data_IF_482299428456
#
_entry.id   IF_482299428456
#
_cell.length_a   1.000
_cell.length_b   1.000
_cell.length_c   1.000
_cell.angle_alpha   90.00
_cell.angle_beta   90.00
_cell.angle_gamma   90.00
#
_symmetry.space_group_name_H-M   'P 1'
#
loop_
_entity.id
_entity.type
_entity.pdbx_description
1 polymer ?
#
# COMPACT_ATOMS: atom_id res chain seq x y z
N UNK A 1 22.38 20.30 -6.07
CA UNK A 1 22.32 19.59 -5.18
C UNK A 1 21.59 18.05 -6.28
N UNK A 2 23.24 16.98 -5.71
CA UNK A 2 22.94 15.75 -6.58
C UNK A 2 21.66 14.91 -6.02
N UNK A 3 21.00 14.28 -6.00
CA UNK A 3 19.86 14.01 -5.73
C UNK A 3 20.52 12.15 -5.72
N UNK A 4 20.78 11.52 -4.75
CA UNK A 4 21.14 10.24 -5.20
C UNK A 4 20.10 9.10 -4.76
N UNK A 5 20.82 7.66 -5.77
CA UNK A 5 19.48 6.85 -5.08
C UNK A 5 19.38 6.39 -3.50
N UNK A 6 20.28 6.53 -2.90
CA UNK A 6 19.62 6.21 -1.20
C UNK A 6 18.91 7.49 -1.38
N UNK A 7 18.98 8.83 -1.11
CA UNK A 7 18.22 9.67 -0.92
C UNK A 7 16.33 9.12 -1.32
N UNK A 8 16.69 9.11 -2.66
CA UNK A 8 15.03 9.12 -3.02
C UNK A 8 14.76 7.42 -2.42
N UNK A 9 15.42 6.41 -2.41
CA UNK A 9 15.04 5.43 -1.20
C UNK A 9 14.32 6.07 0.22
N UNK A 10 15.19 6.64 0.69
CA UNK A 10 14.94 7.16 2.26
C UNK A 10 13.53 8.38 2.43
N UNK A 11 13.28 9.15 1.05
CA UNK A 11 11.61 9.79 1.15
C UNK A 11 11.43 9.05 0.54
N UNK A 12 10.88 8.07 -0.26
CA UNK A 12 9.84 6.71 -0.65
C UNK A 12 9.68 5.71 0.87
N UNK A 13 10.64 5.47 1.43
CA UNK A 13 10.43 4.79 2.70
C UNK A 13 9.60 5.98 3.87
N UNK A 14 10.02 7.16 3.95
CA UNK A 14 9.28 7.87 4.51
C UNK A 14 7.75 8.24 4.19
N UNK A 15 7.25 8.48 2.68
CA UNK A 15 6.28 8.19 1.87
C UNK A 15 5.38 7.05 2.44
N UNK A 16 6.18 5.81 2.42
CA UNK A 16 5.30 4.83 2.57
C UNK A 16 4.66 4.39 4.04
N UNK A 17 6.00 5.09 5.20
CA UNK A 17 5.60 5.45 6.29
C UNK A 17 4.19 6.12 6.96
N UNK A 18 4.55 7.65 5.77
CA UNK A 18 3.13 8.53 5.98
C UNK A 18 2.08 7.97 5.62
N UNK A 19 2.20 7.70 4.41
CA UNK A 19 0.80 7.01 3.66
C UNK A 19 0.00 5.90 4.15
N UNK A 20 0.90 5.23 4.97
CA UNK A 20 0.35 3.66 5.78
C UNK A 20 0.01 4.63 7.03
N UNK A 21 0.15 5.59 7.28
CA UNK A 21 -0.28 6.05 9.05
C UNK A 21 -1.48 6.76 8.69
N UNK A 22 -1.30 7.51 7.83
CA UNK A 22 -2.45 8.17 7.36
C UNK A 22 -3.52 7.25 6.91
N UNK A 23 -3.52 6.49 6.19
CA UNK A 23 -4.70 5.93 5.71
C UNK A 23 -5.02 4.57 6.65
N UNK A 24 -3.98 4.57 7.89
CA UNK A 24 -4.35 3.44 9.01
C UNK A 24 -5.28 4.57 10.20
N UNK A 25 -5.08 5.90 10.18
CA UNK A 25 -6.21 6.90 11.08
C UNK A 25 -7.58 7.00 10.13
N UNK A 26 -7.19 7.18 8.48
CA UNK A 26 -8.74 7.64 7.99
C UNK A 26 -9.74 6.69 8.27
N UNK A 27 -9.31 5.13 8.80
CA UNK A 27 -10.34 3.91 8.68
C UNK A 27 -11.06 3.90 9.87
N UNK A 28 -10.84 4.86 10.91
CA UNK A 28 -11.69 5.81 11.71
C UNK A 28 -12.46 7.11 11.50
N UNK A 29 -12.44 7.42 10.09
CA UNK A 29 -12.76 8.61 9.98
C UNK A 29 -14.45 8.59 9.00
N UNK A 30 -15.33 8.26 9.01
CA UNK A 30 -16.53 8.61 8.25
C UNK A 30 -16.43 8.99 6.57
N UNK A 31 -16.40 8.48 6.20
CA UNK A 31 -16.58 8.76 4.28
C UNK A 31 -17.87 10.19 4.14
N UNK A 32 -17.37 10.93 3.89
CA UNK A 32 -18.42 12.30 3.64
C UNK A 32 -18.35 13.07 2.57
N UNK A 33 -19.29 12.78 1.39
CA UNK A 33 -19.14 12.60 0.29
C UNK A 33 -18.86 14.59 -0.21
N UNK A 34 -17.87 14.77 -1.06
CA UNK A 34 -17.57 16.69 -1.16
C UNK A 34 -16.92 17.21 -0.39
N UNK A 35 -16.42 16.61 0.18
CA UNK A 35 -15.52 17.18 1.85
C UNK A 35 -14.07 17.32 1.05
N UNK A 36 -13.63 18.40 1.21
CA UNK A 36 -11.98 18.51 0.68
C UNK A 36 -11.09 18.37 1.21
N UNK A 37 -11.24 18.37 2.75
CA UNK A 37 -10.71 17.93 4.23
C UNK A 37 -10.18 16.75 3.60
N UNK A 38 -11.49 15.92 3.58
CA UNK A 38 -11.61 14.21 3.33
C UNK A 38 -10.69 14.02 1.87
N UNK A 39 -11.05 14.13 0.93
CA UNK A 39 -10.68 14.27 -0.71
C UNK A 39 -8.91 14.61 -0.33
N UNK A 40 -8.95 15.58 0.03
CA UNK A 40 -7.13 15.83 0.47
C UNK A 40 -6.50 15.05 1.32
N UNK A 41 -6.89 14.56 1.87
CA UNK A 41 -6.19 13.60 3.42
C UNK A 41 -6.20 12.05 1.96
N UNK A 42 -7.20 11.61 1.30
CA UNK A 42 -7.16 10.46 0.96
C UNK A 42 -6.22 10.74 -0.46
N UNK A 43 -6.16 11.62 -1.36
CA UNK A 43 -5.02 12.35 -1.94
C UNK A 43 -3.52 12.20 -1.85
N UNK A 44 -3.75 12.81 -0.31
CA UNK A 44 -1.94 13.09 -0.18
C UNK A 44 -1.59 11.32 0.43
N UNK A 45 -2.38 10.89 1.02
CA UNK A 45 -2.41 9.13 1.29
C UNK A 45 -1.80 8.37 0.22
N UNK A 46 -2.44 8.53 -1.08
CA UNK A 46 -2.22 7.94 -1.89
C UNK A 46 -1.66 8.33 -2.89
N UNK A 47 -0.90 9.49 -3.06
CA UNK A 47 0.77 9.92 -3.50
C UNK A 47 1.10 9.32 -2.90
N UNK A 48 1.55 9.57 -1.10
CA UNK A 48 2.62 9.13 -0.49
C UNK A 48 2.59 7.52 -1.13
N UNK A 49 1.17 6.64 -0.80
CA UNK A 49 1.44 5.22 -0.67
C UNK A 49 2.25 4.33 -2.14
N UNK A 50 1.82 5.28 -3.12
CA UNK A 50 2.20 5.28 -4.68
C UNK A 50 4.04 5.40 -4.51
N UNK A 51 4.62 6.29 -4.18
CA UNK A 51 5.89 6.51 -4.34
C UNK A 51 6.58 5.46 -2.93
N UNK A 52 6.03 5.12 -1.83
CA UNK A 52 5.86 4.39 -1.12
C UNK A 52 6.64 2.75 -1.90
N UNK A 53 5.03 2.68 -2.57
CA UNK A 53 5.16 1.02 -3.10
C UNK A 53 6.48 1.32 -4.40
N UNK A 54 6.52 2.49 -5.10
CA UNK A 54 7.95 2.44 -5.94
C UNK A 54 9.32 2.57 -5.30
N UNK A 55 9.52 2.34 -3.93
CA UNK A 55 10.99 3.07 -2.98
C UNK A 55 10.91 1.31 -2.63
N UNK A 56 9.69 0.73 -1.96
CA UNK A 56 9.80 -0.88 -1.83
C UNK A 56 9.99 -1.60 -2.30
N UNK A 57 9.71 -1.82 -4.00
CA UNK A 57 10.50 -2.38 -4.26
C UNK A 57 11.42 -1.91 -5.31
N UNK A 58 11.79 -0.80 -5.65
CA UNK A 58 13.34 -0.75 -6.11
C UNK A 58 14.40 -1.18 -5.19
N UNK A 59 14.39 -0.82 -3.92
CA UNK A 59 15.14 -1.18 -2.53
C UNK A 59 15.66 -2.91 -2.90
N UNK A 60 14.89 -3.72 -3.18
CA UNK A 60 14.85 -4.95 -3.50
C UNK A 60 15.04 -5.38 -4.69
N UNK A 61 14.91 -4.90 -6.10
CA UNK A 61 14.26 -5.20 -7.08
C UNK A 61 15.65 -5.68 -7.73
N UNK A 62 16.84 -6.03 -7.42
CA UNK A 62 17.62 -7.12 -7.70
C UNK A 62 17.76 -8.12 -7.12
N UNK A 63 16.83 -8.41 -6.23
CA UNK A 63 16.52 -9.83 -5.38
C UNK A 63 14.88 -10.42 -5.75
N UNK A 64 14.25 -9.92 -6.22
CA UNK A 64 12.32 -10.17 -6.66
C UNK A 64 13.09 -10.94 -8.05
N UNK A 65 12.12 -11.66 -8.44
CA UNK A 65 11.27 -12.32 -9.49
C UNK A 65 10.54 -11.53 -10.12
N UNK A 66 10.08 -12.30 -11.57
CA UNK A 66 8.72 -12.40 -12.07
C UNK A 66 7.71 -12.43 -11.51
N UNK A 67 7.03 -12.73 -10.47
CA UNK A 67 6.28 -12.90 -9.79
C UNK A 67 5.45 -11.26 -8.93
N UNK A 68 6.77 -10.70 -8.04
CA UNK A 68 7.41 -9.76 -7.92
C UNK A 68 7.45 -8.30 -8.14
N UNK A 69 8.13 -8.79 -9.57
CA UNK A 69 7.62 -7.32 -10.52
C UNK A 69 6.12 -7.34 -11.28
N UNK A 70 5.44 -8.91 -11.57
CA UNK A 70 4.22 -8.58 -12.09
C UNK A 70 3.21 -8.32 -10.48
N UNK A 71 3.19 -8.12 -9.64
CA UNK A 71 2.52 -7.79 -8.20
C UNK A 71 3.00 -6.22 -8.50
N UNK A 72 4.08 -5.53 -8.23
CA UNK A 72 4.61 -4.75 -8.26
C UNK A 72 3.74 -3.63 -9.06
N UNK A 73 3.92 -3.72 -10.28
CA UNK A 73 3.28 -3.07 -11.22
C UNK A 73 1.22 -3.18 -11.20
N UNK A 74 0.71 -4.55 -11.06
CA UNK A 74 -0.87 -4.72 -10.79
C UNK A 74 -0.67 -3.59 -9.52
N UNK A 75 -0.22 -3.40 -8.33
CA UNK A 75 -0.48 -2.73 -7.26
C UNK A 75 -0.31 -1.05 -7.90
N UNK A 76 1.20 -1.11 -8.65
CA UNK A 76 1.18 0.39 -8.55
C UNK A 76 0.04 0.69 -9.72
N UNK A 77 -0.53 0.18 -10.96
CA UNK A 77 -1.30 0.32 -11.79
C UNK A 77 -2.50 0.70 -10.63
N UNK A 78 -3.30 -0.28 -10.04
CA UNK A 78 -4.35 -0.39 -8.92
C UNK A 78 -4.00 0.91 -8.08
N UNK A 79 -2.96 1.21 -7.45
CA UNK A 79 -2.80 2.31 -6.37
C UNK A 79 -3.06 3.93 -7.35
N UNK A 80 -2.47 3.92 -8.42
CA UNK A 80 -2.74 4.99 -9.46
C UNK A 80 -3.94 5.46 -9.99
N UNK A 81 -4.82 4.20 -9.96
CA UNK A 81 -6.11 4.27 -10.48
C UNK A 81 -7.13 5.15 -9.59
N UNK A 82 -6.71 5.10 -8.34
CA UNK A 82 -7.88 5.48 -7.13
C UNK A 82 -6.66 6.83 -6.67
N UNK A 83 -6.05 7.50 -7.08
CA UNK A 83 -5.18 9.01 -6.93
C UNK A 83 -6.27 9.52 -7.65
N UNK A 84 -7.31 10.69 -6.49
CA UNK A 84 -8.05 11.59 -7.58
C UNK A 84 -9.03 11.40 -7.09
N UNK A 85 -10.24 12.76 -7.16
CA UNK A 85 -11.38 12.32 -6.64
C UNK A 85 -12.16 11.34 -7.27
N UNK A 86 -13.03 10.94 -6.32
CA UNK A 86 -14.05 9.34 -6.54
C UNK A 86 -14.94 10.23 -7.17
N UNK A 87 -14.58 9.72 -8.63
CA UNK A 87 -15.67 9.43 -9.66
C UNK A 87 -16.00 8.25 -10.00
N UNK A 88 -16.76 8.62 -11.00
CA UNK A 88 -17.85 7.14 -11.26
C UNK A 88 -17.45 7.18 -13.19
N UNK A 89 -16.10 7.41 -13.70
CA UNK A 89 -15.91 7.68 -15.23
C UNK A 89 -17.00 6.53 -16.00
N UNK A 90 -17.68 6.09 -16.68
CA UNK A 90 -18.16 6.16 -17.24
C UNK A 90 -18.84 4.45 -17.15
N UNK A 91 -19.54 5.09 -15.99
CA UNK A 91 -20.36 4.13 -15.12
C UNK A 91 -19.62 3.23 -14.02
N UNK A 92 -18.28 3.01 -14.54
CA UNK A 92 -17.29 1.67 -13.78
C UNK A 92 -16.97 2.25 -12.23
N UNK A 93 -17.47 1.48 -11.53
CA UNK A 93 -16.60 1.39 -9.81
C UNK A 93 -15.10 1.28 -10.64
N UNK A 94 -14.53 2.66 -10.52
CA UNK A 94 -12.63 2.46 -10.60
C UNK A 94 -12.56 2.24 -9.25
N UNK A 95 -12.96 3.26 -8.20
CA UNK A 95 -12.37 2.33 -7.09
C UNK A 95 -12.02 1.18 -6.56
N UNK A 96 -13.62 0.35 -6.33
CA UNK A 96 -13.45 -0.86 -6.04
C UNK A 96 -12.36 -1.74 -7.15
N UNK A 97 -12.32 -1.40 -8.48
CA UNK A 97 -11.60 -2.38 -9.23
C UNK A 97 -10.18 -1.86 -8.61
N UNK A 98 -9.76 -0.97 -8.89
CA UNK A 98 -8.24 -0.43 -8.58
C UNK A 98 -8.16 -0.86 -6.80
N UNK A 99 -8.73 -0.99 -5.93
CA UNK A 99 -8.82 -1.48 -4.69
C UNK A 99 -8.79 -3.10 -4.70
N UNK A 100 -8.89 -3.70 -5.82
CA UNK A 100 -8.85 -5.28 -5.97
C UNK A 100 -7.46 -5.45 -6.40
N UNK A 101 -7.30 -4.68 -7.79
CA UNK A 101 -5.75 -4.55 -8.21
C UNK A 101 -4.64 -4.60 -7.20
N UNK A 102 -4.49 -3.33 -6.17
CA UNK A 102 -3.50 -3.37 -4.96
C UNK A 102 -3.52 -4.04 -4.35
N UNK A 103 -4.82 -5.01 -3.84
CA UNK A 103 -4.76 -5.73 -2.97
C UNK A 103 -3.80 -7.02 -3.42
N UNK A 104 -4.52 -7.43 -4.31
CA UNK A 104 -4.01 -8.63 -5.35
C UNK A 104 -2.58 -8.51 -5.83
N UNK A 105 -1.83 -7.21 -5.94
CA UNK A 105 -0.71 -7.04 -7.00
C UNK A 105 0.46 -7.04 -5.19
N UNK A 106 -0.27 -6.66 -4.10
CA UNK A 106 0.69 -6.39 -2.65
C UNK A 106 0.36 -7.93 -2.28
N UNK A 107 -0.23 -8.71 -2.64
CA UNK A 107 -0.34 -10.07 -2.21
C UNK A 107 0.68 -10.72 -3.08
N UNK A 108 0.42 -10.83 -3.90
CA UNK A 108 2.14 -11.25 -5.16
C UNK A 108 3.21 -11.05 -4.80
N UNK A 109 3.61 -9.36 -4.66
CA UNK A 109 4.66 -8.76 -3.80
C UNK A 109 5.03 -8.92 -2.81
N UNK A 110 3.98 -9.93 -1.88
CA UNK A 110 4.39 -9.98 -0.22
C UNK A 110 4.81 -11.58 -0.61
N UNK A 111 4.21 -12.53 -1.16
CA UNK A 111 4.81 -13.72 -1.74
C UNK A 111 6.19 -14.03 -2.23
N UNK A 112 6.23 -12.88 -3.26
CA UNK A 112 8.12 -13.33 -3.63
C UNK A 112 9.16 -12.39 -2.47
N UNK A 113 8.70 -11.32 -1.70
CA UNK A 113 9.28 -11.17 -0.96
C UNK A 113 9.48 -11.81 0.22
N UNK A 114 8.68 -12.35 0.67
CA UNK A 114 9.18 -13.90 1.71
C UNK A 114 9.87 -14.90 1.26
N UNK A 115 9.36 -15.56 -0.03
CA UNK A 115 10.28 -16.61 -0.65
C UNK A 115 11.48 -16.22 -1.40
N UNK A 116 11.78 -14.92 -1.22
CA UNK A 116 13.07 -14.43 -1.48
C UNK A 116 14.00 -13.91 -0.56
N UNK A 117 13.49 -14.04 1.13
CA UNK A 117 14.10 -13.03 2.17
C UNK A 117 14.26 -12.00 1.90
N UNK A 118 13.93 -10.87 0.90
CA UNK A 118 14.24 -9.63 0.58
C UNK A 118 13.02 -8.41 1.92
N UNK A 119 12.67 -9.02 2.92
CA UNK A 119 11.99 -8.58 3.64
C UNK A 119 11.90 -9.83 4.81
N UNK A 120 11.86 -9.22 5.72
CA UNK A 120 11.43 -10.24 7.28
C UNK A 120 9.77 -10.19 7.00
N UNK A 121 9.42 -11.60 7.19
CA UNK A 121 7.92 -12.21 6.60
C UNK A 121 6.74 -11.59 7.25
N UNK A 122 6.52 -11.11 8.47
CA UNK A 122 5.76 -10.12 9.34
C UNK A 122 5.26 -8.92 8.59
N UNK A 123 6.58 -8.40 7.66
CA UNK A 123 5.93 -6.98 6.86
C UNK A 123 5.24 -7.48 5.70
N UNK A 124 5.65 -8.19 5.32
CA UNK A 124 4.81 -9.08 3.89
C UNK A 124 3.45 -9.60 4.33
N UNK A 125 3.67 -10.40 5.30
CA UNK A 125 2.44 -10.67 6.07
C UNK A 125 1.20 -9.98 6.30
N UNK A 126 1.26 -8.88 6.55
CA UNK A 126 0.06 -8.14 6.35
C UNK A 126 -0.62 -7.81 5.01
N UNK A 127 0.09 -7.54 3.94
CA UNK A 127 -0.39 -7.46 3.15
C UNK A 127 -1.15 -8.79 2.33
N UNK A 128 -0.57 -10.10 2.59
CA UNK A 128 -0.71 -11.55 2.30
C UNK A 128 -1.99 -11.66 3.18
N UNK A 129 -2.34 -11.33 4.35
CA UNK A 129 -3.66 -11.19 5.24
C UNK A 129 -4.41 -10.63 4.46
N UNK A 130 -4.12 -9.63 3.77
CA UNK A 130 -5.57 -8.37 3.33
C UNK A 130 -6.66 -9.37 2.53
N UNK A 131 -6.51 -10.15 1.63
CA UNK A 131 -7.25 -11.05 1.12
C UNK A 131 -7.96 -11.62 1.86
N UNK A 132 -7.33 -12.55 2.66
CA UNK A 132 -8.26 -13.53 3.41
C UNK A 132 -9.19 -12.56 4.17
N UNK A 133 -8.29 -11.96 5.02
CA UNK A 133 -9.37 -11.23 6.33
C UNK A 133 -10.60 -10.14 5.24
N UNK A 134 -10.45 -9.41 4.32
CA UNK A 134 -11.49 -8.80 3.61
C UNK A 134 -12.55 -9.76 2.82
N UNK A 135 -12.05 -10.84 2.25
CA UNK A 135 -12.88 -11.78 1.82
C UNK A 135 -13.93 -12.64 3.16
N UNK A 136 -12.92 -13.07 3.73
CA UNK A 136 -13.69 -14.09 4.67
C UNK A 136 -14.47 -13.29 5.26
N UNK A 137 -14.40 -11.67 5.91
CA UNK A 137 -15.18 -11.22 6.93
C UNK A 137 -16.32 -10.13 5.79
N UNK A 138 -16.26 -10.30 4.62
CA UNK A 138 -17.38 -9.97 3.63
C UNK A 138 -18.32 -10.82 3.34
N UNK A 139 -17.78 -12.04 3.14
CA UNK A 139 -18.51 -13.50 3.21
C UNK A 139 -19.57 -13.35 4.51
N UNK A 140 -19.28 -12.94 5.56
CA UNK A 140 -20.08 -13.37 7.04
C UNK A 140 -20.53 -11.86 6.99
N UNK A 141 -20.28 -10.83 6.31
CA UNK A 141 -21.11 -9.15 6.63
C UNK A 141 -21.20 -8.83 5.26
N UNK A 142 -21.78 -9.00 4.40
CA UNK A 142 -21.87 -8.34 2.95
C UNK A 142 -22.24 -6.70 2.86
N UNK A 143 -22.15 -6.33 3.79
CA UNK A 143 -22.22 -4.60 3.63
C UNK A 143 -20.69 -3.93 2.81
N UNK A 144 -21.23 -3.37 2.14
CA UNK A 144 -20.40 -2.75 1.61
C UNK A 144 -19.44 -1.16 2.97
N UNK A 145 -18.55 -1.48 2.62
CA UNK A 145 -17.36 -1.16 3.96
C UNK A 145 -17.66 -1.69 4.95
N UNK A 146 -17.77 -2.67 5.44
CA UNK A 146 -18.07 -3.30 6.51
C UNK A 146 -16.92 -3.68 7.05
N UNK A 147 -17.00 -4.84 7.67
CA UNK A 147 -15.43 -5.16 8.67
C UNK A 147 -14.43 -5.46 8.20
N UNK A 148 -14.75 -6.35 7.04
CA UNK A 148 -13.93 -7.27 5.93
C UNK A 148 -13.00 -5.23 5.14
N UNK A 149 -13.42 -4.67 5.08
CA UNK A 149 -13.02 -3.64 4.30
C UNK A 149 -12.19 -2.67 5.43
N UNK A 150 -12.69 -2.68 7.02
CA UNK A 150 -12.15 -1.44 7.70
C UNK A 150 -11.22 -2.58 8.35
N UNK A 151 -11.32 -4.09 8.43
CA UNK A 151 -9.69 -4.29 8.98
C UNK A 151 -8.70 -4.61 7.95
N UNK A 152 -9.42 -5.32 6.71
CA UNK A 152 -8.48 -5.22 5.33
C UNK A 152 -7.58 -3.58 5.36
N UNK A 153 -8.33 -2.81 5.10
CA UNK A 153 -7.75 -1.62 5.11
C UNK A 153 -6.79 -0.80 6.61
N UNK A 154 -6.97 -1.50 7.26
CA UNK A 154 -5.96 -1.68 8.59
C UNK A 154 -4.49 -2.61 8.45
N UNK A 155 -5.20 -3.75 7.87
CA UNK A 155 -3.62 -4.46 7.22
C UNK A 155 -2.99 -4.04 6.80
N UNK A 156 -3.26 -3.81 5.21
CA UNK A 156 -3.30 -2.71 4.07
C UNK A 156 -2.04 -1.46 4.79
N UNK A 157 -2.49 -0.66 5.62
CA UNK A 157 -2.02 0.36 6.18
C UNK A 157 -0.37 -0.27 7.08
N UNK A 158 -0.56 -1.24 8.06
CA UNK A 158 0.29 -1.42 8.83
C UNK A 158 1.41 -2.64 7.77
N UNK A 159 1.25 -2.32 6.76
CA UNK A 159 1.89 -3.39 5.53
C UNK A 159 2.88 -2.01 5.52
N UNK A 160 2.54 -0.98 4.60
CA UNK A 160 2.98 0.11 4.53
C UNK A 160 4.08 0.45 5.22
N UNK A 161 3.22 0.62 6.55
CA UNK A 161 4.16 1.50 7.87
C UNK A 161 5.39 0.60 7.94
N UNK A 162 4.88 -0.79 8.22
CA UNK A 162 6.22 -1.83 8.69
C UNK A 162 7.30 -1.44 7.82
N UNK A 163 6.60 -1.48 6.61
CA UNK A 163 7.90 -1.59 5.28
C UNK A 163 8.39 -0.16 5.12
N UNK A 164 7.74 0.83 4.90
CA UNK A 164 8.89 1.80 5.18
C UNK A 164 9.41 2.02 6.66
N UNK A 165 8.76 1.54 7.68
CA UNK A 165 10.22 1.91 8.76
C UNK A 165 10.89 0.54 8.52
N UNK A 166 11.33 -0.37 8.65
CA UNK A 166 12.20 -1.33 8.27
C UNK A 166 13.23 -0.79 6.68
N UNK A 167 12.82 0.25 5.90
CA UNK A 167 13.66 0.77 4.76
C UNK A 167 14.49 1.92 5.06
N UNK A 168 13.57 2.47 5.95
CA UNK A 168 14.56 3.47 7.08
C UNK A 168 15.28 3.12 7.87
N UNK A 169 15.61 2.02 8.54
CA UNK A 169 16.81 1.38 9.28
C UNK A 169 17.47 0.83 8.50
N UNK A 170 17.26 0.61 7.53
CA UNK A 170 18.06 -0.39 6.77
C UNK A 170 19.32 0.84 6.21
N UNK A 171 18.56 1.97 5.42
CA UNK A 171 19.38 2.73 4.97
C UNK A 171 19.98 3.94 5.70
N UNK A 172 19.92 3.74 6.93
CA UNK A 172 20.60 4.81 7.66
C UNK A 172 22.10 3.89 7.87
N UNK A 173 23.27 4.81 8.67
CA UNK A 173 24.51 3.97 8.49
C UNK A 173 24.48 3.57 10.21
N UNK A 174 24.63 2.08 10.41
CA UNK A 174 25.06 1.62 11.40
C UNK A 174 25.90 2.34 12.30
N UNK A 175 25.52 3.45 13.43
CA UNK A 175 26.51 3.37 14.32
C UNK A 175 27.17 2.37 14.56
N UNK A 176 28.24 1.47 14.19
CA UNK A 176 29.42 0.61 15.01
C UNK A 176 30.13 1.48 15.73
#
# INVERSE_FOLDING_TARGET
MIVTFPALIRLGAIAALLGGTLRFGSSFIPWVEGSVPLETLYFVTDVALLFGLFAIYLARADRMGLLGLVGFVIAAVGQAAIIGPDHVPFGIDVYGVGVQLIVGGLFLLGIDLVRKGAYPAWVAGFWIAVPFVSLGLGVLDPTPYGWGYFLGGILFSLGFSAAGLTLLRTTMPTRR
#
